data_IF_758838342865
#
_entry.id   IF_758838342865
#
_cell.length_a   1.000
_cell.length_b   1.000
_cell.length_c   1.000
_cell.angle_alpha   90.00
_cell.angle_beta   90.00
_cell.angle_gamma   90.00
#
_symmetry.space_group_name_H-M   'P 1'
#
loop_
_entity.id
_entity.type
_entity.pdbx_description
1 polymer ?
2 non-polymer ?
3 non-polymer ?
4 non-polymer ?
5 water ?
#
# COMPACT_ATOMS: atom_id res chain seq x y z
N UNK A 2 19.06 -7.69 -37.24
CA UNK A 2 19.39 -6.49 -36.40
C UNK A 2 18.30 -6.21 -35.37
N UNK A 3 18.71 -5.80 -34.17
CA UNK A 3 17.74 -5.59 -33.11
C UNK A 3 16.74 -4.51 -33.48
N UNK A 4 17.23 -3.38 -34.00
CA UNK A 4 16.34 -2.28 -34.31
C UNK A 4 15.41 -2.62 -35.46
N UNK A 5 15.93 -3.29 -36.49
CA UNK A 5 15.05 -3.71 -37.58
C UNK A 5 13.97 -4.66 -37.09
N UNK A 6 14.32 -5.60 -36.21
CA UNK A 6 13.31 -6.51 -35.68
C UNK A 6 12.29 -5.77 -34.82
N UNK A 7 12.69 -4.68 -34.15
CA UNK A 7 11.74 -3.88 -33.40
C UNK A 7 10.70 -3.20 -34.31
N UNK A 8 11.13 -2.68 -35.46
CA UNK A 8 10.15 -2.14 -36.41
C UNK A 8 9.19 -3.21 -36.91
N UNK A 9 9.67 -4.44 -37.14
CA UNK A 9 8.77 -5.54 -37.51
C UNK A 9 7.78 -5.83 -36.38
N UNK A 10 8.28 -5.89 -35.14
CA UNK A 10 7.39 -6.13 -34.02
C UNK A 10 6.31 -5.06 -33.92
N UNK A 11 6.66 -3.81 -34.19
CA UNK A 11 5.71 -2.71 -34.04
C UNK A 11 4.58 -2.82 -35.05
N UNK A 12 4.89 -3.35 -36.24
CA UNK A 12 3.87 -3.61 -37.25
C UNK A 12 2.95 -4.77 -36.86
N UNK A 13 3.47 -5.76 -36.15
CA UNK A 13 2.61 -6.84 -35.62
C UNK A 13 1.65 -6.29 -34.58
N UNK A 14 2.11 -5.36 -33.74
CA UNK A 14 1.27 -4.88 -32.65
C UNK A 14 1.60 -3.44 -32.30
N UNK A 15 0.61 -2.58 -32.43
CA UNK A 15 0.75 -1.18 -32.10
C UNK A 15 0.35 -1.02 -30.61
N UNK A 16 1.29 -0.70 -29.72
CA UNK A 16 0.92 -0.62 -28.28
C UNK A 16 0.26 0.69 -27.86
N UNK A 17 0.04 1.63 -28.78
CA UNK A 17 -0.44 2.96 -28.40
C UNK A 17 -1.74 2.88 -27.62
N UNK A 18 -2.75 2.18 -28.17
CA UNK A 18 -4.04 2.13 -27.53
C UNK A 18 -4.00 1.44 -26.18
N UNK A 19 -3.09 0.48 -26.03
CA UNK A 19 -2.96 -0.18 -24.74
C UNK A 19 -2.24 0.71 -23.72
N UNK A 20 -1.22 1.45 -24.17
CA UNK A 20 -0.62 2.47 -23.31
C UNK A 20 -1.64 3.52 -22.91
N UNK A 21 -2.52 3.90 -23.84
CA UNK A 21 -3.54 4.89 -23.51
C UNK A 21 -4.50 4.32 -22.46
N UNK A 22 -4.85 3.06 -22.61
CA UNK A 22 -5.74 2.42 -21.65
C UNK A 22 -5.07 2.37 -20.29
N UNK A 23 -3.78 2.06 -20.24
CA UNK A 23 -3.08 2.02 -18.99
C UNK A 23 -3.08 3.40 -18.32
N UNK A 24 -2.88 4.45 -19.10
CA UNK A 24 -2.90 5.79 -18.55
C UNK A 24 -4.24 6.07 -17.88
N UNK A 25 -5.30 5.72 -18.59
CA UNK A 25 -6.63 5.90 -18.08
C UNK A 25 -6.82 5.19 -16.73
N UNK A 26 -6.42 3.94 -16.66
CA UNK A 26 -6.55 3.18 -15.44
C UNK A 26 -5.72 3.79 -14.32
N UNK A 27 -4.52 4.25 -14.64
CA UNK A 27 -3.68 4.87 -13.65
C UNK A 27 -4.36 6.13 -13.09
N UNK A 28 -4.90 6.96 -13.97
CA UNK A 28 -5.59 8.19 -13.59
C UNK A 28 -6.83 7.90 -12.76
N UNK A 29 -7.58 6.87 -13.13
CA UNK A 29 -8.75 6.47 -12.40
C UNK A 29 -8.35 6.06 -10.98
N UNK A 30 -7.25 5.36 -10.84
CA UNK A 30 -6.74 4.97 -9.58
C UNK A 30 -6.37 6.19 -8.71
N UNK A 31 -5.72 7.18 -9.29
CA UNK A 31 -5.37 8.39 -8.57
C UNK A 31 -6.66 9.06 -8.07
N UNK A 32 -7.67 9.10 -8.92
CA UNK A 32 -8.96 9.73 -8.60
C UNK A 32 -9.62 9.01 -7.43
N UNK A 33 -9.62 7.69 -7.47
CA UNK A 33 -10.18 6.92 -6.35
C UNK A 33 -9.39 7.15 -5.06
N UNK A 34 -8.08 7.30 -5.17
CA UNK A 34 -7.27 7.57 -4.01
C UNK A 34 -7.67 8.89 -3.39
N UNK A 35 -7.78 9.92 -4.20
CA UNK A 35 -8.16 11.23 -3.68
C UNK A 35 -9.57 11.20 -3.15
N UNK A 36 -10.49 10.62 -3.87
CA UNK A 36 -11.85 10.56 -3.43
C UNK A 36 -12.14 9.81 -2.17
N UNK A 37 -11.52 8.68 -2.01
CA UNK A 37 -11.82 7.85 -0.89
C UNK A 37 -10.81 7.81 0.23
N UNK A 38 -9.57 8.12 -0.05
CA UNK A 38 -8.54 7.98 0.96
C UNK A 38 -7.78 9.22 1.40
N UNK A 39 -7.26 9.97 0.44
CA UNK A 39 -6.52 11.19 0.77
C UNK A 39 -7.47 12.33 1.10
N UNK A 40 -8.53 12.51 0.31
CA UNK A 40 -9.61 13.46 0.54
C UNK A 40 -9.04 14.84 0.87
N UNK A 41 -8.02 15.23 0.11
CA UNK A 41 -7.40 16.52 0.36
C UNK A 41 -8.31 17.67 -0.07
N UNK A 42 -8.95 17.55 -1.24
CA UNK A 42 -9.77 18.62 -1.78
C UNK A 42 -11.21 18.46 -1.29
N UNK A 43 -11.94 19.56 -1.32
CA UNK A 43 -13.40 19.48 -1.26
C UNK A 43 -13.90 18.70 -2.48
N UNK A 44 -14.97 17.93 -2.29
CA UNK A 44 -15.49 17.08 -3.37
C UNK A 44 -15.78 17.93 -4.60
N UNK A 45 -16.30 19.14 -4.41
CA UNK A 45 -16.57 20.04 -5.53
C UNK A 45 -15.31 20.39 -6.30
N UNK A 46 -14.17 20.43 -5.63
CA UNK A 46 -12.94 20.80 -6.23
C UNK A 46 -12.10 19.67 -6.88
N UNK A 47 -12.63 18.47 -7.00
CA UNK A 47 -11.89 17.38 -7.60
C UNK A 47 -12.17 17.18 -9.08
N UNK A 48 -13.02 18.01 -9.63
CA UNK A 48 -13.40 17.90 -11.01
C UNK A 48 -12.35 17.76 -12.10
N UNK A 49 -11.28 18.48 -11.95
CA UNK A 49 -10.20 18.41 -12.90
C UNK A 49 -9.42 17.10 -12.78
N UNK A 50 -9.28 16.57 -11.56
CA UNK A 50 -8.64 15.26 -11.38
C UNK A 50 -9.51 14.18 -12.00
N UNK A 51 -10.82 14.33 -11.82
CA UNK A 51 -11.82 13.43 -12.35
C UNK A 51 -11.87 13.37 -13.87
N UNK A 52 -11.58 14.48 -14.53
CA UNK A 52 -11.59 14.57 -15.99
C UNK A 52 -10.35 13.87 -16.55
N UNK A 53 -10.38 12.56 -16.59
CA UNK A 53 -9.18 11.79 -16.88
C UNK A 53 -8.84 11.74 -18.37
N UNK A 54 -9.79 11.98 -19.27
CA UNK A 54 -9.48 11.95 -20.69
C UNK A 54 -8.90 13.27 -21.18
N UNK A 55 -8.71 14.26 -20.31
CA UNK A 55 -8.15 15.53 -20.70
C UNK A 55 -6.64 15.46 -20.88
N UNK A 56 -6.16 16.11 -21.95
CA UNK A 56 -4.72 16.23 -22.18
C UNK A 56 -4.02 17.10 -21.15
N UNK A 57 -4.75 17.94 -20.41
CA UNK A 57 -4.18 18.73 -19.31
C UNK A 57 -4.14 17.97 -17.99
N UNK A 58 -4.61 16.72 -17.95
CA UNK A 58 -4.64 15.95 -16.70
C UNK A 58 -3.32 15.94 -15.93
N UNK A 59 -2.17 15.78 -16.63
CA UNK A 59 -0.90 15.81 -15.90
C UNK A 59 -0.65 17.13 -15.15
N UNK A 60 -1.07 18.25 -15.69
CA UNK A 60 -0.88 19.52 -15.02
C UNK A 60 -1.64 19.51 -13.70
N UNK A 61 -2.84 18.98 -13.69
CA UNK A 61 -3.62 18.91 -12.49
C UNK A 61 -2.99 17.94 -11.50
N UNK A 62 -2.45 16.83 -11.98
CA UNK A 62 -1.79 15.89 -11.10
C UNK A 62 -0.58 16.52 -10.44
N UNK A 63 0.13 17.37 -11.19
CA UNK A 63 1.32 18.07 -10.67
C UNK A 63 0.92 19.00 -9.54
N UNK A 64 -0.15 19.75 -9.74
CA UNK A 64 -0.70 20.57 -8.67
C UNK A 64 -1.11 19.71 -7.49
N UNK A 65 -1.67 18.52 -7.74
CA UNK A 65 -2.12 17.66 -6.65
C UNK A 65 -0.95 17.19 -5.81
N UNK A 66 0.09 16.67 -6.47
CA UNK A 66 1.27 16.23 -5.76
C UNK A 66 1.88 17.37 -4.95
N UNK A 67 1.89 18.59 -5.51
CA UNK A 67 2.30 19.74 -4.72
C UNK A 67 1.35 19.97 -3.56
N UNK A 68 0.03 19.89 -3.80
CA UNK A 68 -0.92 20.27 -2.77
C UNK A 68 -0.89 19.33 -1.57
N UNK A 69 -0.49 18.07 -1.75
CA UNK A 69 -0.39 17.15 -0.62
C UNK A 69 1.05 17.03 -0.11
N UNK A 70 1.95 17.90 -0.60
CA UNK A 70 3.35 17.90 -0.18
C UNK A 70 4.02 16.57 -0.48
N UNK A 71 3.69 15.98 -1.62
CA UNK A 71 4.39 14.78 -2.04
C UNK A 71 5.82 15.17 -2.42
N UNK A 72 6.84 14.46 -1.96
CA UNK A 72 8.23 14.84 -2.27
C UNK A 72 8.72 14.41 -3.65
N UNK A 73 7.87 13.80 -4.47
CA UNK A 73 8.24 13.36 -5.79
C UNK A 73 7.46 14.14 -6.84
N UNK A 74 7.96 14.14 -8.06
CA UNK A 74 7.27 14.83 -9.13
C UNK A 74 6.61 13.79 -10.01
N UNK A 75 5.81 14.24 -10.96
CA UNK A 75 5.09 13.34 -11.86
C UNK A 75 6.00 12.44 -12.65
N UNK A 76 7.13 12.94 -13.09
CA UNK A 76 8.09 12.16 -13.81
C UNK A 76 8.53 10.93 -13.02
N UNK A 77 8.52 11.01 -11.70
CA UNK A 77 8.82 9.84 -10.90
C UNK A 77 7.53 9.17 -10.46
N UNK A 78 6.83 8.58 -11.41
CA UNK A 78 5.53 8.00 -11.13
C UNK A 78 5.47 6.84 -10.14
N UNK A 79 6.40 5.92 -10.22
CA UNK A 79 6.37 4.81 -9.32
C UNK A 79 6.53 5.26 -7.88
N UNK A 80 7.45 6.18 -7.66
CA UNK A 80 7.71 6.72 -6.34
C UNK A 80 6.53 7.54 -5.83
N UNK A 81 5.88 8.30 -6.72
CA UNK A 81 4.71 9.07 -6.30
C UNK A 81 3.59 8.16 -5.85
N UNK A 82 3.35 7.08 -6.59
CA UNK A 82 2.28 6.16 -6.24
C UNK A 82 2.54 5.54 -4.88
N UNK A 83 3.74 4.99 -4.68
CA UNK A 83 4.10 4.40 -3.40
C UNK A 83 3.95 5.41 -2.26
N UNK A 84 4.37 6.65 -2.49
CA UNK A 84 4.27 7.66 -1.45
C UNK A 84 2.82 7.97 -1.12
N UNK A 85 1.98 8.09 -2.16
CA UNK A 85 0.56 8.40 -1.94
C UNK A 85 -0.15 7.26 -1.23
N UNK A 86 0.19 6.02 -1.59
CA UNK A 86 -0.34 4.86 -0.87
C UNK A 86 0.10 4.89 0.60
N UNK A 87 1.37 5.16 0.87
CA UNK A 87 1.81 5.31 2.24
C UNK A 87 1.05 6.37 3.00
N UNK A 88 0.84 7.53 2.38
CA UNK A 88 0.02 8.58 2.98
C UNK A 88 -1.40 8.08 3.22
N UNK A 89 -2.00 7.43 2.22
CA UNK A 89 -3.35 6.89 2.39
C UNK A 89 -3.43 5.91 3.56
N UNK A 90 -2.44 5.03 3.68
CA UNK A 90 -2.47 4.06 4.77
C UNK A 90 -2.40 4.76 6.12
N UNK A 91 -1.50 5.73 6.26
CA UNK A 91 -1.36 6.43 7.52
C UNK A 91 -2.60 7.24 7.84
N UNK A 92 -3.26 7.77 6.80
CA UNK A 92 -4.49 8.51 7.05
C UNK A 92 -5.61 7.56 7.47
N UNK A 93 -5.59 6.35 6.92
CA UNK A 93 -6.68 5.41 7.19
C UNK A 93 -6.55 4.77 8.56
N UNK A 94 -5.33 4.52 9.01
CA UNK A 94 -5.12 3.79 10.26
C UNK A 94 -5.59 4.63 11.45
N UNK A 95 -6.55 4.11 12.21
CA UNK A 95 -7.15 4.90 13.27
C UNK A 95 -8.33 5.69 12.74
N UNK A 96 -9.29 5.01 12.13
CA UNK A 96 -10.44 5.66 11.49
C UNK A 96 -10.04 6.97 10.81
N UNK B 2 25.96 -5.86 37.04
CA UNK B 2 27.08 -6.76 36.66
C UNK B 2 26.81 -7.42 35.31
N UNK B 3 26.28 -8.65 35.33
CA UNK B 3 25.93 -9.31 34.08
C UNK B 3 24.75 -8.61 33.41
N UNK B 4 23.87 -8.00 34.21
CA UNK B 4 22.71 -7.34 33.62
C UNK B 4 23.09 -6.02 32.98
N UNK B 5 24.06 -5.32 33.57
CA UNK B 5 24.49 -4.06 32.96
C UNK B 5 25.27 -4.34 31.67
N UNK B 6 25.92 -5.50 31.59
CA UNK B 6 26.64 -5.85 30.36
C UNK B 6 25.66 -6.23 29.26
N UNK B 7 24.55 -6.89 29.64
CA UNK B 7 23.53 -7.22 28.66
C UNK B 7 22.86 -5.96 28.14
N UNK B 8 22.63 -5.00 29.01
CA UNK B 8 22.01 -3.75 28.61
C UNK B 8 22.89 -3.01 27.61
N UNK B 9 24.18 -2.97 27.85
CA UNK B 9 25.09 -2.28 26.94
C UNK B 9 25.08 -2.96 25.59
N UNK B 10 25.08 -4.27 25.57
CA UNK B 10 25.04 -5.02 24.33
C UNK B 10 23.75 -4.77 23.56
N UNK B 11 22.63 -4.76 24.26
CA UNK B 11 21.35 -4.54 23.64
C UNK B 11 21.27 -3.17 23.03
N UNK B 12 21.79 -2.19 23.75
CA UNK B 12 21.79 -0.82 23.27
C UNK B 12 22.64 -0.66 22.02
N UNK B 13 23.77 -1.36 21.98
CA UNK B 13 24.70 -1.31 20.87
C UNK B 13 24.12 -1.81 19.55
N UNK B 14 23.31 -2.86 19.62
CA UNK B 14 22.67 -3.44 18.45
C UNK B 14 21.33 -2.82 18.07
N UNK B 15 20.84 -1.90 18.87
CA UNK B 15 19.53 -1.28 18.67
C UNK B 15 19.74 0.20 18.39
N UNK B 16 20.37 0.55 17.26
CA UNK B 16 20.71 1.96 17.00
C UNK B 16 19.48 2.84 16.81
N UNK B 17 18.39 2.31 16.23
CA UNK B 17 17.17 3.07 16.01
C UNK B 17 16.36 3.30 17.29
N UNK B 18 16.67 2.55 18.36
CA UNK B 18 15.92 2.71 19.59
C UNK B 18 14.59 1.99 19.63
N UNK B 19 14.44 0.89 18.86
CA UNK B 19 13.18 0.14 18.86
C UNK B 19 12.90 -0.40 20.26
N UNK B 20 11.63 -0.51 20.61
CA UNK B 20 11.26 -0.97 21.94
C UNK B 20 10.03 -1.87 21.90
N UNK B 21 9.75 -2.51 23.03
CA UNK B 21 8.56 -3.35 23.18
C UNK B 21 7.29 -2.65 22.69
N UNK B 22 7.18 -1.34 22.88
CA UNK B 22 6.01 -0.63 22.39
C UNK B 22 5.89 -0.76 20.87
N UNK B 23 7.02 -0.72 20.17
CA UNK B 23 6.99 -0.86 18.71
C UNK B 23 6.50 -2.25 18.31
N UNK B 24 6.95 -3.29 19.01
CA UNK B 24 6.45 -4.63 18.80
C UNK B 24 4.94 -4.68 18.89
N UNK B 25 4.40 -4.10 19.97
CA UNK B 25 2.96 -4.06 20.17
C UNK B 25 2.26 -3.31 19.03
N UNK B 26 2.82 -2.17 18.63
CA UNK B 26 2.24 -1.39 17.53
C UNK B 26 2.24 -2.19 16.24
N UNK B 27 3.34 -2.89 15.94
CA UNK B 27 3.37 -3.75 14.78
C UNK B 27 2.24 -4.78 14.83
N UNK B 28 2.09 -5.49 15.96
CA UNK B 28 1.02 -6.48 16.05
C UNK B 28 -0.35 -5.84 15.90
N UNK B 29 -0.60 -4.71 16.57
CA UNK B 29 -1.88 -4.03 16.41
C UNK B 29 -2.13 -3.66 14.94
N UNK B 30 -1.07 -3.33 14.22
CA UNK B 30 -1.25 -2.96 12.82
C UNK B 30 -1.66 -4.16 11.99
N UNK B 31 -1.03 -5.32 12.24
CA UNK B 31 -1.41 -6.56 11.56
C UNK B 31 -2.86 -6.88 11.88
N UNK B 32 -3.26 -6.66 13.14
CA UNK B 32 -4.62 -6.97 13.57
C UNK B 32 -5.61 -6.10 12.82
N UNK B 33 -5.28 -4.81 12.71
CA UNK B 33 -6.13 -3.87 11.98
C UNK B 33 -6.22 -4.23 10.51
N UNK B 34 -5.09 -4.61 9.88
CA UNK B 34 -5.17 -5.03 8.50
C UNK B 34 -6.16 -6.18 8.33
N UNK B 35 -6.01 -7.21 9.12
CA UNK B 35 -6.89 -8.34 9.02
C UNK B 35 -8.32 -7.94 9.36
N UNK B 36 -8.52 -7.13 10.38
CA UNK B 36 -9.88 -6.73 10.73
C UNK B 36 -10.64 -5.91 9.73
N UNK B 37 -9.97 -4.94 9.17
CA UNK B 37 -10.60 -4.01 8.31
C UNK B 37 -10.33 -4.10 6.83
N UNK B 38 -9.21 -4.68 6.45
CA UNK B 38 -8.82 -4.65 5.06
C UNK B 38 -8.78 -6.01 4.38
N UNK B 39 -8.17 -7.02 4.99
CA UNK B 39 -8.04 -8.34 4.37
C UNK B 39 -9.20 -9.24 4.73
N UNK B 40 -9.53 -9.33 6.02
CA UNK B 40 -10.70 -10.07 6.52
C UNK B 40 -10.73 -11.51 5.98
N UNK B 41 -9.59 -12.19 6.07
CA UNK B 41 -9.50 -13.57 5.65
C UNK B 41 -10.26 -14.48 6.61
N UNK B 42 -10.15 -14.23 7.90
CA UNK B 42 -10.84 -15.01 8.91
C UNK B 42 -12.23 -14.42 9.13
N UNK B 43 -13.13 -15.27 9.63
CA UNK B 43 -14.37 -14.79 10.21
C UNK B 43 -14.06 -13.98 11.47
N UNK B 44 -14.90 -12.96 11.71
CA UNK B 44 -14.62 -12.04 12.79
C UNK B 44 -14.46 -12.76 14.12
N UNK B 45 -15.18 -13.87 14.31
CA UNK B 45 -15.10 -14.57 15.59
C UNK B 45 -13.85 -15.45 15.68
N UNK B 46 -13.08 -15.55 14.60
CA UNK B 46 -11.89 -16.38 14.58
C UNK B 46 -10.60 -15.57 14.63
N UNK B 47 -10.68 -14.29 14.98
CA UNK B 47 -9.51 -13.43 15.01
C UNK B 47 -8.96 -13.24 16.43
N UNK B 48 -9.48 -13.97 17.41
CA UNK B 48 -9.16 -13.69 18.81
C UNK B 48 -7.70 -13.91 19.16
N UNK B 49 -7.07 -14.88 18.54
CA UNK B 49 -5.67 -15.15 18.82
C UNK B 49 -4.78 -14.10 18.17
N UNK B 50 -5.17 -13.63 16.99
CA UNK B 50 -4.46 -12.57 16.32
C UNK B 50 -4.58 -11.29 17.16
N UNK B 51 -5.76 -11.07 17.71
CA UNK B 51 -6.07 -9.92 18.57
C UNK B 51 -5.30 -9.87 19.87
N UNK B 52 -5.01 -11.04 20.45
CA UNK B 52 -4.27 -11.16 21.71
C UNK B 52 -2.78 -10.89 21.49
N UNK B 53 -2.46 -9.62 21.29
CA UNK B 53 -1.12 -9.21 20.86
C UNK B 53 -0.09 -9.30 21.97
N UNK B 54 -0.52 -9.29 23.24
CA UNK B 54 0.41 -9.38 24.36
C UNK B 54 0.82 -10.81 24.69
N UNK B 55 0.34 -11.78 23.93
CA UNK B 55 0.72 -13.14 24.19
C UNK B 55 2.05 -13.45 23.53
N UNK B 56 2.87 -14.27 24.17
CA UNK B 56 4.15 -14.70 23.60
C UNK B 56 3.99 -15.73 22.46
N UNK B 57 2.81 -16.33 22.36
CA UNK B 57 2.42 -17.21 21.29
C UNK B 57 1.96 -16.46 20.01
N UNK B 58 1.89 -15.14 20.03
CA UNK B 58 1.40 -14.40 18.88
C UNK B 58 2.16 -14.68 17.59
N UNK B 59 3.49 -14.84 17.64
CA UNK B 59 4.19 -15.16 16.39
C UNK B 59 3.73 -16.47 15.73
N UNK B 60 3.38 -17.49 16.51
CA UNK B 60 2.86 -18.74 15.97
C UNK B 60 1.56 -18.48 15.22
N UNK B 61 0.70 -17.62 15.78
CA UNK B 61 -0.54 -17.28 15.14
C UNK B 61 -0.28 -16.45 13.88
N UNK B 62 0.59 -15.46 13.96
CA UNK B 62 0.97 -14.69 12.77
C UNK B 62 1.56 -15.61 11.70
N UNK B 63 2.44 -16.54 12.09
CA UNK B 63 2.98 -17.53 11.14
C UNK B 63 1.86 -18.27 10.43
N UNK B 64 0.85 -18.73 11.19
CA UNK B 64 -0.30 -19.41 10.60
C UNK B 64 -1.08 -18.49 9.67
N UNK B 65 -1.21 -17.22 10.05
CA UNK B 65 -1.93 -16.26 9.24
C UNK B 65 -1.27 -16.06 7.89
N UNK B 66 0.06 -15.92 7.87
CA UNK B 66 0.74 -15.71 6.60
C UNK B 66 0.60 -16.94 5.70
N UNK B 67 0.67 -18.13 6.28
CA UNK B 67 0.41 -19.34 5.50
C UNK B 67 -1.02 -19.35 4.97
N UNK B 68 -2.00 -19.05 5.84
CA UNK B 68 -3.40 -19.14 5.42
C UNK B 68 -3.73 -18.18 4.29
N UNK B 69 -3.09 -17.01 4.27
CA UNK B 69 -3.37 -16.05 3.20
C UNK B 69 -2.42 -16.21 2.03
N UNK B 70 -1.56 -17.24 2.03
CA UNK B 70 -0.61 -17.55 0.95
C UNK B 70 0.42 -16.44 0.75
N UNK B 71 0.79 -15.79 1.83
CA UNK B 71 1.85 -14.81 1.76
C UNK B 71 3.16 -15.55 1.47
N UNK B 72 3.94 -15.10 0.49
CA UNK B 72 5.20 -15.83 0.17
C UNK B 72 6.31 -15.59 1.19
N UNK B 73 6.09 -14.75 2.18
CA UNK B 73 7.12 -14.41 3.14
C UNK B 73 6.74 -14.98 4.50
N UNK B 74 7.76 -15.36 5.27
CA UNK B 74 7.62 -15.87 6.61
C UNK B 74 7.78 -14.74 7.62
N UNK B 75 7.45 -15.04 8.89
CA UNK B 75 7.50 -13.98 9.90
C UNK B 75 8.91 -13.40 10.03
N UNK B 76 9.95 -14.17 9.67
CA UNK B 76 11.31 -13.67 9.74
C UNK B 76 11.55 -12.55 8.73
N UNK B 77 10.74 -12.51 7.67
CA UNK B 77 10.84 -11.45 6.66
C UNK B 77 9.79 -10.37 6.91
N UNK B 78 9.93 -9.66 8.02
CA UNK B 78 8.82 -8.83 8.48
C UNK B 78 8.45 -7.74 7.48
N UNK B 79 9.44 -6.98 7.00
CA UNK B 79 9.17 -5.83 6.14
C UNK B 79 8.56 -6.26 4.82
N UNK B 80 9.08 -7.35 4.23
CA UNK B 80 8.52 -7.91 3.01
C UNK B 80 7.09 -8.37 3.22
N UNK B 81 6.83 -9.02 4.36
CA UNK B 81 5.48 -9.50 4.68
C UNK B 81 4.51 -8.34 4.76
N UNK B 82 4.90 -7.28 5.51
CA UNK B 82 4.04 -6.11 5.65
C UNK B 82 3.73 -5.53 4.28
N UNK B 83 4.77 -5.33 3.47
CA UNK B 83 4.61 -4.83 2.11
C UNK B 83 3.67 -5.70 1.29
N UNK B 84 3.82 -7.02 1.39
CA UNK B 84 2.97 -7.89 0.60
C UNK B 84 1.51 -7.82 1.07
N UNK B 85 1.29 -7.72 2.38
CA UNK B 85 -0.05 -7.61 2.96
C UNK B 85 -0.71 -6.29 2.60
N UNK B 86 0.06 -5.21 2.59
CA UNK B 86 -0.49 -3.93 2.16
C UNK B 86 -0.89 -3.95 0.70
N UNK B 87 -0.05 -4.54 -0.14
CA UNK B 87 -0.41 -4.60 -1.55
C UNK B 87 -1.70 -5.36 -1.74
N UNK B 88 -1.84 -6.47 -1.03
CA UNK B 88 -3.08 -7.24 -1.04
C UNK B 88 -4.25 -6.39 -0.57
N UNK B 89 -4.06 -5.65 0.54
CA UNK B 89 -5.14 -4.83 1.07
C UNK B 89 -5.57 -3.76 0.06
N UNK B 90 -4.61 -3.08 -0.55
CA UNK B 90 -4.92 -2.12 -1.62
C UNK B 90 -5.69 -2.79 -2.75
N UNK B 91 -5.25 -3.98 -3.17
CA UNK B 91 -5.93 -4.62 -4.30
C UNK B 91 -7.35 -4.99 -3.92
N UNK B 92 -7.54 -5.46 -2.67
CA UNK B 92 -8.89 -5.86 -2.26
C UNK B 92 -9.79 -4.64 -2.15
N UNK B 93 -9.25 -3.54 -1.63
CA UNK B 93 -10.06 -2.35 -1.44
C UNK B 93 -10.46 -1.74 -2.79
N UNK B 94 -9.50 -1.63 -3.72
CA UNK B 94 -9.80 -1.16 -5.06
C UNK B 94 -10.75 -2.10 -5.78
N UNK B 95 -10.66 -3.42 -5.50
CA UNK B 95 -11.66 -4.35 -6.02
C UNK B 95 -13.03 -4.22 -5.38
N UNK B 96 -13.07 -3.94 -4.07
CA UNK B 96 -14.34 -3.65 -3.44
C UNK B 96 -15.01 -2.45 -4.10
N UNK B 97 -14.23 -1.41 -4.41
CA UNK B 97 -14.75 -0.22 -5.08
C UNK B 97 -15.31 -0.57 -6.45
N UNK B 98 -14.66 -1.50 -7.15
CA UNK B 98 -15.08 -1.86 -8.50
C UNK B 98 -16.40 -2.62 -8.50
N UNK B 99 -16.78 -3.27 -7.39
CA UNK B 99 -18.05 -4.00 -7.38
C UNK B 99 -19.27 -3.08 -7.51
N UNK B 100 -19.12 -1.78 -7.21
CA UNK B 100 -20.22 -0.84 -7.44
C UNK B 100 -20.54 -0.72 -8.92
N UNK B 101 -19.57 -0.94 -9.79
CA UNK B 101 -19.76 -0.83 -11.24
C UNK B 101 -20.23 -2.14 -11.88
N UNK B 102 -20.30 -3.22 -11.11
CA UNK B 102 -20.78 -4.51 -11.58
C UNK B 102 -22.22 -4.75 -11.10
N UNK B 103 -22.77 -3.80 -10.36
CA UNK B 103 -24.21 -3.58 -10.26
C UNK B 103 -24.95 -4.58 -9.39
#
# INVERSE_FOLDING_TARGET
>A
SNAFRRKLTALDYHNPAGFNCKDETEFRNFIVWLEDQKIRHYKIEDRGNLRNIHSSDWPKFFEKYLRDVNCPFKIQDRQEAIDWLLGLAVRLEYGDNAEKYKD
>B
SNAFRRKLTALDYHNPAGFNCKDETEFRNFIVWLEDQKIRHYKIEDRGNLRNIHSSDWPKFFEKYLRDVNCPFKIQDRQEAIDWLLGLAVRLEYGDNAEKYKD
#
